data_IF_599311373712
#
_entry.id   IF_599311373712
#
_cell.length_a   1.000
_cell.length_b   1.000
_cell.length_c   1.000
_cell.angle_alpha   90.00
_cell.angle_beta   90.00
_cell.angle_gamma   90.00
#
_symmetry.space_group_name_H-M   'P 1'
#
loop_
_entity.id
_entity.type
_entity.pdbx_description
1 polymer ?
#
# COMPACT_ATOMS: atom_id res chain seq x y z
N UNK A 1 23.24 -10.78 -13.71
CA UNK A 1 22.48 -9.30 -13.89
C UNK A 1 20.96 -8.65 -12.82
N UNK A 2 20.36 -10.20 -13.02
CA UNK A 2 19.56 -9.57 -11.68
C UNK A 2 20.14 -9.64 -10.12
N UNK A 3 20.70 -10.49 -9.58
CA UNK A 3 21.46 -10.49 -8.87
C UNK A 3 22.54 -9.33 -8.37
N UNK A 4 23.01 -9.00 -9.06
CA UNK A 4 23.74 -7.70 -9.50
C UNK A 4 23.13 -6.54 -8.81
N UNK A 5 21.85 -6.17 -9.63
CA UNK A 5 20.68 -5.40 -9.10
C UNK A 5 20.15 -5.22 -8.08
N UNK A 6 19.49 -6.78 -7.56
CA UNK A 6 19.09 -6.56 -6.24
C UNK A 6 20.51 -6.83 -5.16
N UNK A 7 21.49 -6.60 -5.47
CA UNK A 7 22.64 -6.55 -4.53
C UNK A 7 22.88 -5.03 -4.23
N UNK A 8 22.63 -4.39 -4.97
CA UNK A 8 22.93 -2.77 -5.34
C UNK A 8 21.99 -1.89 -4.84
N UNK A 9 20.57 -2.46 -4.78
CA UNK A 9 19.38 -2.51 -4.65
C UNK A 9 19.31 -2.36 -3.10
N UNK A 10 19.57 -3.53 -2.28
CA UNK A 10 19.61 -4.13 -1.12
C UNK A 10 20.48 -2.94 -0.52
N UNK A 11 21.67 -2.60 -0.95
CA UNK A 11 22.57 -1.97 -0.18
C UNK A 11 21.89 -0.12 -0.47
N UNK A 12 21.58 0.35 -1.21
CA UNK A 12 20.76 1.51 -1.61
C UNK A 12 19.93 1.62 -0.34
N UNK A 13 19.16 0.43 -0.36
CA UNK A 13 18.03 0.52 0.96
C UNK A 13 18.20 0.52 2.26
N UNK A 14 19.58 0.02 2.56
CA UNK A 14 20.06 -0.37 3.82
C UNK A 14 21.05 1.08 4.32
N UNK A 15 21.65 1.91 3.23
CA UNK A 15 22.10 3.51 3.67
C UNK A 15 21.12 4.37 3.93
N UNK A 16 19.85 4.21 3.05
CA UNK A 16 18.74 5.00 3.30
C UNK A 16 17.51 4.66 3.72
N UNK A 17 17.73 5.10 5.55
CA UNK A 17 16.35 4.56 5.93
C UNK A 17 14.95 5.36 5.89
N UNK A 18 15.05 6.57 4.95
CA UNK A 18 14.10 7.06 4.28
C UNK A 18 13.01 6.08 2.96
N UNK A 19 13.83 5.68 2.21
CA UNK A 19 13.03 4.47 0.95
C UNK A 19 12.82 3.16 2.15
N UNK A 20 13.60 2.67 2.88
CA UNK A 20 12.94 1.60 4.02
C UNK A 20 11.26 2.19 4.74
N UNK A 21 11.31 3.10 4.98
CA UNK A 21 10.06 4.19 5.87
C UNK A 21 8.84 3.98 4.58
N UNK A 22 9.13 4.14 3.19
CA UNK A 22 7.81 4.24 2.76
C UNK A 22 7.26 3.13 1.78
N UNK A 23 8.73 1.61 2.03
CA UNK A 23 8.10 0.63 2.09
C UNK A 23 7.23 -0.30 2.95
N UNK A 24 7.59 0.15 4.13
CA UNK A 24 6.62 -0.11 5.63
C UNK A 24 5.53 0.64 5.40
N UNK A 25 5.78 2.16 5.00
CA UNK A 25 4.47 2.63 5.39
C UNK A 25 3.13 2.20 3.57
N UNK A 26 3.51 1.59 3.19
CA UNK A 26 3.01 1.16 2.04
C UNK A 26 2.31 -0.20 2.50
N UNK A 27 3.10 -1.20 2.96
CA UNK A 27 2.83 -2.05 3.14
C UNK A 27 1.54 -2.23 4.31
N UNK A 28 2.17 -2.12 5.34
CA UNK A 28 1.06 -1.07 6.55
C UNK A 28 -0.05 -0.87 6.23
N UNK A 29 0.00 0.55 5.17
CA UNK A 29 -1.35 1.42 4.86
C UNK A 29 -2.33 0.48 3.80
N UNK A 30 -1.63 -0.71 3.26
CA UNK A 30 -2.69 -1.81 2.62
C UNK A 30 -3.13 -2.41 3.75
N UNK A 31 -2.52 -3.17 4.80
CA UNK A 31 -2.49 -3.96 5.41
C UNK A 31 -3.79 -2.99 6.56
N UNK A 32 -3.86 -2.19 6.84
CA UNK A 32 -4.70 -1.70 7.84
C UNK A 32 -5.86 -1.26 6.69
N UNK A 33 -5.66 -0.90 5.33
CA UNK A 33 -7.08 -0.79 4.59
C UNK A 33 -7.29 -2.17 4.29
N UNK A 34 -7.18 -3.38 5.09
CA UNK A 34 -7.40 -4.92 4.80
C UNK A 34 -8.51 -4.85 5.89
N UNK A 35 -7.81 -4.64 6.95
CA UNK A 35 -8.44 -4.97 8.23
C UNK A 35 -9.94 -4.02 8.43
N UNK A 36 -9.80 -2.67 8.08
CA UNK A 36 -11.02 -1.74 7.38
C UNK A 36 -12.06 -1.79 6.72
N UNK A 37 -11.54 -2.55 5.89
CA UNK A 37 -12.59 -3.50 4.60
C UNK A 37 -13.24 -4.48 5.77
N UNK A 38 -12.59 -5.02 6.51
CA UNK A 38 -13.76 -6.45 6.98
C UNK A 38 -13.68 -6.07 7.95
N UNK A 39 -13.54 -4.72 8.94
CA UNK A 39 -14.60 -4.45 10.40
C UNK A 39 -15.81 -3.36 9.24
N UNK A 40 -15.60 -3.07 8.45
CA UNK A 40 -16.98 -2.24 7.43
C UNK A 40 -17.78 -3.41 7.19
N UNK A 41 -17.24 -4.37 6.49
CA UNK A 41 -18.28 -5.70 6.18
C UNK A 41 -19.21 -6.12 7.32
N UNK A 42 -18.20 -6.55 8.20
CA UNK A 42 -18.88 -7.09 9.43
C UNK A 42 -19.90 -5.79 10.08
N UNK A 43 -19.78 -5.17 10.56
CA UNK A 43 -21.02 -3.99 10.65
C UNK A 43 -21.80 -3.61 9.40
N UNK A 44 -21.98 -3.54 8.33
CA UNK A 44 -22.93 -3.47 7.41
C UNK A 44 -23.72 -4.84 8.03
N UNK A 45 -23.39 -5.90 8.11
CA UNK A 45 -23.86 -7.54 7.72
C UNK A 45 -24.54 -7.77 9.14
N UNK A 46 -24.08 -7.08 10.58
CA UNK A 46 -24.53 -6.82 11.74
C UNK A 46 -25.65 -5.46 11.67
N UNK A 47 -25.55 -4.43 10.77
CA UNK A 47 -27.12 -3.72 10.99
C UNK A 47 -27.99 -3.74 9.53
N UNK A 48 -27.66 -5.16 9.00
CA UNK A 48 -28.65 -5.30 7.93
C UNK A 48 -28.95 -7.18 8.49
N UNK A 49 -28.68 -7.19 9.12
CA UNK A 49 -29.28 -8.71 9.75
C UNK A 49 -30.48 -9.38 9.52
N UNK A 50 -31.75 -7.66 9.51
CA UNK A 50 -32.96 -8.51 9.29
C UNK A 50 -33.26 -8.48 7.95
N UNK A 51 -32.49 -8.46 6.77
CA UNK A 51 -32.36 -8.38 5.57
C UNK A 51 -31.91 -9.49 4.75
N UNK A 52 -32.23 -10.07 3.54
CA UNK A 52 -32.36 -11.05 2.66
C UNK A 52 -31.11 -10.86 2.17
N UNK A 53 -30.13 -11.81 2.25
CA UNK A 53 -28.62 -12.10 1.97
C UNK A 53 -28.40 -11.39 0.55
N UNK A 54 -29.42 -11.38 -0.30
CA UNK A 54 -29.10 -10.85 -1.44
C UNK A 54 -29.15 -9.55 -1.79
N UNK A 55 -29.46 -8.58 -0.65
CA UNK A 55 -29.80 -7.40 -0.98
C UNK A 55 -28.00 -6.91 0.37
N UNK A 56 -28.05 -7.29 1.24
CA UNK A 56 -26.67 -7.24 1.74
C UNK A 56 -25.56 -7.21 1.22
N UNK A 57 -26.03 -8.40 0.01
CA UNK A 57 -24.45 -8.79 -0.98
C UNK A 57 -24.38 -7.30 -1.94
N UNK A 58 -25.68 -7.00 -2.22
CA UNK A 58 -26.00 -5.78 -3.27
C UNK A 58 -24.86 -4.28 -2.63
N UNK A 59 -24.97 -4.33 -1.71
CA UNK A 59 -24.96 -3.74 -0.44
C UNK A 59 -23.31 -3.43 -0.56
N UNK A 60 -22.52 -4.16 -0.29
CA UNK A 60 -21.00 -4.99 -0.09
C UNK A 60 -20.26 -4.83 -0.93
N UNK A 61 -20.91 -5.09 -2.64
CA UNK A 61 -19.72 -5.49 -3.84
C UNK A 61 -19.50 -3.99 -4.18
N UNK A 62 -20.41 -2.34 -3.97
CA UNK A 62 -19.55 -1.59 -4.14
C UNK A 62 -18.17 -0.80 -3.45
N UNK A 63 -18.77 -0.82 -2.04
CA UNK A 63 -17.50 -1.33 -0.72
C UNK A 63 -16.26 -2.16 -1.07
N UNK A 64 -16.55 -3.03 -1.46
CA UNK A 64 -15.25 -4.25 -2.08
C UNK A 64 -14.59 -3.49 -3.03
N UNK A 65 -15.20 -2.83 -3.99
CA UNK A 65 -14.57 -2.62 -5.46
C UNK A 65 -14.08 -1.15 -4.77
N UNK A 66 -14.52 -0.30 -3.98
CA UNK A 66 -13.64 0.95 -3.56
C UNK A 66 -12.63 0.82 -2.62
N UNK A 67 -12.60 -0.53 -1.89
CA UNK A 67 -11.39 -0.66 -1.09
C UNK A 67 -10.30 -0.92 -1.75
N UNK A 68 -10.96 -1.98 -2.78
CA UNK A 68 -9.67 -2.58 -3.89
C UNK A 68 -9.09 -1.52 -4.67
N UNK A 69 -9.52 -0.44 -5.45
CA UNK A 69 -9.53 0.77 -5.61
C UNK A 69 -8.25 1.86 -4.33
N UNK A 70 -8.63 1.57 -3.43
CA UNK A 70 -7.90 2.47 -2.50
C UNK A 70 -6.87 1.83 -2.19
N UNK A 71 -6.57 0.30 -1.97
CA UNK A 71 -5.41 -0.51 -2.08
C UNK A 71 -4.41 -0.12 -3.17
N UNK A 72 -5.23 -0.22 -4.22
CA UNK A 72 -4.20 0.32 -5.21
C UNK A 72 -3.22 1.80 -5.51
N UNK A 73 -4.47 2.51 -4.91
CA UNK A 73 -3.83 3.81 -4.95
C UNK A 73 -2.61 4.29 -3.65
N UNK A 74 -3.17 3.49 -2.36
CA UNK A 74 -1.93 3.59 -2.10
C UNK A 74 -0.77 2.41 -2.62
N UNK A 75 -1.00 1.79 -2.96
CA UNK A 75 0.53 0.93 -3.69
C UNK A 75 1.29 1.73 -4.44
N UNK A 76 0.59 2.54 -5.40
CA UNK A 76 1.03 3.49 -6.38
C UNK A 76 1.68 4.51 -5.93
N UNK A 77 1.05 5.26 -4.76
CA UNK A 77 1.59 6.09 -3.72
C UNK A 77 3.11 6.26 -3.43
N UNK A 78 3.05 4.71 -2.63
CA UNK A 78 4.56 4.24 -2.12
C UNK A 78 5.22 4.28 -3.03
N UNK A 79 5.02 3.40 -4.45
CA UNK A 79 5.92 3.32 -5.27
C UNK A 79 6.66 4.92 -5.69
N UNK A 80 5.53 5.84 -6.03
CA UNK A 80 6.13 6.91 -6.16
C UNK A 80 7.19 8.06 -5.00
N UNK A 81 6.53 7.55 -4.48
CA UNK A 81 7.10 7.97 -2.84
C UNK A 81 8.35 7.09 -2.84
N UNK A 82 8.80 5.91 -2.93
CA UNK A 82 10.02 5.20 -2.90
C UNK A 82 10.79 5.79 -4.46
N UNK A 83 10.67 6.23 -5.33
CA UNK A 83 10.49 6.37 -6.69
C UNK A 83 11.48 8.11 -6.06
N UNK A 84 10.74 8.87 -5.69
CA UNK A 84 10.87 10.44 -5.65
C UNK A 84 12.52 10.42 -4.29
N UNK A 85 11.56 9.47 -3.27
CA UNK A 85 13.21 9.36 -2.44
C UNK A 85 14.55 8.74 -3.08
N UNK A 86 14.45 7.75 -3.47
CA UNK A 86 15.35 7.12 -4.48
C UNK A 86 16.36 8.32 -5.32
N UNK A 87 15.61 9.04 -6.06
CA UNK A 87 15.78 10.50 -6.57
C UNK A 87 16.67 11.37 -6.07
N UNK A 88 15.48 11.82 -5.02
CA UNK A 88 16.46 12.63 -4.15
C UNK A 88 17.74 12.80 -3.58
N UNK A 89 17.49 11.42 -2.92
CA UNK A 89 18.71 10.70 -2.56
C UNK A 89 20.33 10.24 -3.33
N UNK A 90 20.10 9.98 -4.55
CA UNK A 90 20.31 10.31 -5.64
C UNK A 90 21.07 12.15 -6.16
N UNK A 91 20.40 12.93 -5.86
CA UNK A 91 20.95 14.28 -5.84
C UNK A 91 21.67 14.79 -4.48
N UNK A 92 21.30 14.24 -3.41
CA UNK A 92 22.27 14.40 -2.50
C UNK A 92 24.01 13.68 -2.14
N UNK A 93 23.84 12.37 -2.85
CA UNK A 93 24.87 11.51 -3.16
C UNK A 93 25.98 11.76 -4.20
N UNK A 94 24.82 12.87 -5.24
CA UNK A 94 25.79 13.32 -6.24
C UNK A 94 26.13 14.33 -6.15
N UNK A 95 26.73 14.51 -5.25
CA UNK A 95 27.71 15.74 -4.67
C UNK A 95 28.98 14.58 -4.53
N UNK A 96 30.05 14.22 -5.26
CA UNK A 96 31.81 13.72 -5.17
C UNK A 96 30.96 12.40 -6.12
N UNK A 97 31.04 12.47 -7.58
CA UNK A 97 31.62 12.00 -8.89
C UNK A 97 31.07 12.35 -9.87
#
# INVERSE_FOLDING_TARGET
>A
MMKAFLLNLTTIIEHNAKIYASIIVGIVGCLLLFIAEAVHIQTLIQSLSSESKTVVKAAIEPLIQRYSLSRYFVMIAAVIWSVYEYKTTKKKIGRSC
#
